data_IF_035438381209
#
_entry.id   IF_035438381209
#
_cell.length_a   1.000
_cell.length_b   1.000
_cell.length_c   1.000
_cell.angle_alpha   90.00
_cell.angle_beta   90.00
_cell.angle_gamma   90.00
#
_symmetry.space_group_name_H-M   'P 1'
#
loop_
_entity.id
_entity.type
_entity.pdbx_description
1 polymer ?
#
# COMPACT_ATOMS: atom_id res chain seq x y z
N UNK A 1 5.42 -0.59 14.77
CA UNK A 1 4.43 -0.51 14.81
C UNK A 1 3.39 0.73 13.12
N UNK A 2 3.87 1.42 13.03
CA UNK A 2 3.46 2.40 11.91
C UNK A 2 3.80 1.90 10.43
N UNK A 3 4.43 0.96 9.76
CA UNK A 3 5.12 0.58 8.93
C UNK A 3 4.23 -0.59 9.02
N UNK A 4 4.22 -1.55 9.55
CA UNK A 4 3.20 -2.78 9.89
C UNK A 4 1.74 -2.36 9.46
N UNK A 5 1.06 -1.58 10.23
CA UNK A 5 -0.30 -0.75 10.16
C UNK A 5 -0.88 -0.43 8.93
N UNK A 6 0.45 0.61 8.09
CA UNK A 6 0.99 1.12 7.11
C UNK A 6 0.62 -0.19 5.49
N UNK A 7 1.14 -1.40 5.87
CA UNK A 7 1.20 -2.53 4.86
C UNK A 7 -0.11 -3.07 4.86
N UNK A 8 -0.77 -3.28 6.17
CA UNK A 8 -1.69 -4.17 6.28
C UNK A 8 -2.77 -3.13 6.29
N UNK A 9 -3.41 -2.07 6.47
CA UNK A 9 -4.37 -1.09 5.54
C UNK A 9 -3.95 -0.92 3.75
N UNK A 10 -2.77 -0.69 2.83
CA UNK A 10 -2.48 -0.63 2.15
C UNK A 10 -2.82 -2.29 1.28
N UNK A 11 -2.33 -3.23 1.91
CA UNK A 11 -2.99 -4.02 1.31
C UNK A 11 -4.69 -4.90 1.47
N UNK A 12 -5.49 -4.00 2.32
CA UNK A 12 -6.62 -4.10 2.60
C UNK A 12 -7.39 -3.84 1.59
N UNK A 13 -6.98 -2.04 1.26
CA UNK A 13 -7.47 -1.15 0.16
C UNK A 13 -7.02 -2.06 -1.56
N UNK A 14 -5.87 -2.15 -1.72
CA UNK A 14 -5.31 -2.67 -2.53
C UNK A 14 -6.37 -3.57 -3.07
N UNK A 15 -6.64 -4.48 -2.04
CA UNK A 15 -7.89 -5.34 -2.53
C UNK A 15 -9.38 -4.59 -3.17
N UNK A 16 -9.56 -4.08 -2.07
CA UNK A 16 -11.29 -3.18 -2.32
C UNK A 16 -10.92 -2.68 -3.53
N UNK A 17 -9.98 -1.96 -3.93
CA UNK A 17 -9.49 -1.07 -5.75
C UNK A 17 -9.63 -1.91 -6.81
N UNK A 18 -9.11 -3.25 -6.67
CA UNK A 18 -9.02 -4.28 -7.56
C UNK A 18 -10.26 -5.27 -7.39
N UNK A 19 -11.49 -5.23 -6.60
CA UNK A 19 -12.78 -5.73 -6.93
C UNK A 19 -13.81 -4.54 -7.45
N UNK A 20 -13.46 -3.14 -7.17
CA UNK A 20 -13.92 -1.85 -7.77
C UNK A 20 -13.90 -2.16 -8.88
N UNK A 21 -12.41 -2.06 -9.52
CA UNK A 21 -11.68 -2.60 -10.81
C UNK A 21 -12.68 -3.03 -11.69
N UNK A 22 -12.44 -4.54 -11.23
CA UNK A 22 -13.23 -5.49 -11.90
C UNK A 22 -14.81 -5.20 -12.12
N UNK A 23 -15.06 -4.80 -10.65
CA UNK A 23 -16.64 -4.35 -11.58
C UNK A 23 -17.14 -3.42 -12.46
N UNK A 24 -16.17 -2.25 -12.29
CA UNK A 24 -16.26 -1.39 -13.30
C UNK A 24 -16.24 -2.15 -14.81
N UNK A 25 -14.70 -2.57 -14.75
CA UNK A 25 -14.71 -3.06 -16.18
C UNK A 25 -15.41 -4.46 -16.40
N UNK A 26 -16.88 -4.32 -16.42
CA UNK A 26 -17.41 -5.78 -16.45
C UNK A 26 -16.55 -6.71 -16.74
N UNK A 27 -15.08 -7.12 -16.27
CA UNK A 27 -13.88 -7.97 -16.63
C UNK A 27 -14.38 -9.30 -15.51
N UNK A 28 -13.49 -10.43 -15.65
CA UNK A 28 -13.58 -11.44 -14.81
C UNK A 28 -12.52 -10.95 -13.32
N UNK A 29 -13.52 -10.79 -12.15
CA UNK A 29 -12.15 -10.49 -11.08
C UNK A 29 -11.18 -11.41 -10.98
N UNK A 30 -9.76 -10.41 -11.69
CA UNK A 30 -8.85 -11.90 -11.34
C UNK A 30 -8.17 -11.38 -9.81
N UNK A 31 -8.18 -12.33 -8.62
CA UNK A 31 -7.87 -12.08 -7.66
C UNK A 31 -6.14 -11.92 -7.68
N UNK A 32 -5.28 -12.90 -8.65
CA UNK A 32 -3.95 -12.85 -8.90
C UNK A 32 -3.51 -11.61 -9.15
N UNK A 33 -3.81 -11.09 -10.47
CA UNK A 33 -3.66 -9.71 -10.69
C UNK A 33 -4.01 -8.93 -9.52
N UNK A 34 -5.03 -8.59 -8.70
CA UNK A 34 -5.42 -7.74 -7.64
C UNK A 34 -4.01 -7.88 -6.69
N UNK A 35 -3.99 -9.08 -6.18
CA UNK A 35 -3.02 -9.15 -5.32
C UNK A 35 -1.53 -8.63 -5.88
N UNK A 36 -1.41 -8.75 -6.66
CA UNK A 36 0.29 -8.00 -7.85
C UNK A 36 0.37 -7.15 -7.34
N UNK A 37 -1.03 -6.20 -7.93
CA UNK A 37 -1.48 -4.64 -8.25
C UNK A 37 -0.76 -3.97 -6.74
N UNK A 38 -1.87 -4.97 -5.65
CA UNK A 38 -1.46 -4.40 -4.61
C UNK A 38 -0.52 -4.34 -3.62
N UNK A 39 0.09 -5.40 -3.81
CA UNK A 39 1.88 -5.52 -3.12
C UNK A 39 2.42 -4.22 -3.82
N UNK A 40 2.55 -4.10 -5.03
CA UNK A 40 3.53 -3.17 -6.01
C UNK A 40 2.96 -1.55 -4.91
N UNK A 41 1.67 -2.01 -4.98
CA UNK A 41 1.03 -0.26 -4.57
C UNK A 41 1.68 0.10 -2.99
N UNK A 42 1.58 -1.15 -2.24
CA UNK A 42 2.39 -1.06 -0.74
C UNK A 42 3.52 -1.06 -0.52
N UNK A 43 4.52 -1.74 -1.71
CA UNK A 43 5.78 -1.19 -1.67
C UNK A 43 6.09 0.53 -1.82
N UNK A 44 5.49 0.89 -3.08
CA UNK A 44 5.53 2.20 -3.68
C UNK A 44 5.29 3.32 -2.36
N UNK A 45 4.19 2.49 -1.77
CA UNK A 45 3.97 3.72 0.04
C UNK A 45 4.49 3.74 0.71
N UNK A 46 5.63 2.49 0.87
CA UNK A 46 6.40 2.35 1.69
C UNK A 46 7.64 3.52 1.27
N UNK A 47 7.90 2.89 0.20
CA UNK A 47 9.03 3.89 -0.70
C UNK A 47 8.98 5.29 -0.38
N UNK A 48 7.62 5.50 -1.01
CA UNK A 48 7.35 7.14 -0.64
C UNK A 48 7.16 7.53 0.85
N UNK A 49 6.85 6.78 1.86
CA UNK A 49 6.74 6.72 3.19
C UNK A 49 8.63 7.21 3.46
N UNK A 50 8.96 6.48 3.23
CA UNK A 50 10.82 6.23 3.33
C UNK A 50 11.35 7.60 2.95
N UNK A 51 11.29 8.23 1.61
CA UNK A 51 11.80 9.06 0.83
C UNK A 51 11.07 10.71 1.28
N UNK A 52 9.59 10.67 1.21
CA UNK A 52 8.92 12.04 1.81
C UNK A 52 9.05 12.30 3.07
N UNK A 53 9.46 11.18 4.42
CA UNK A 53 9.62 11.61 5.85
C UNK A 53 10.86 12.37 5.77
N UNK A 54 11.24 13.72 5.64
CA UNK A 54 12.63 14.29 6.11
C UNK A 54 13.17 13.71 7.39
N UNK A 55 14.18 12.88 7.21
CA UNK A 55 15.30 11.98 8.29
C UNK A 55 14.84 13.07 9.59
N UNK A 56 13.69 13.18 10.68
CA UNK A 56 13.74 13.52 11.43
C UNK A 56 15.13 12.71 12.08
N UNK A 57 16.85 13.84 12.55
CA UNK A 57 17.76 13.52 13.57
C UNK A 57 16.89 12.69 14.70
N UNK A 58 17.48 11.96 15.13
CA UNK A 58 17.73 11.27 16.32
C UNK A 58 18.23 12.56 17.40
N UNK A 59 17.28 13.48 17.62
CA UNK A 59 17.39 14.67 18.56
C UNK A 59 17.57 13.23 20.31
N UNK A 60 18.51 12.95 20.26
CA UNK A 60 19.35 13.18 21.61
C UNK A 60 18.25 14.27 22.49
N UNK A 61 17.52 13.88 22.82
CA UNK A 61 17.15 15.07 24.46
C UNK A 61 17.42 14.19 25.24
N UNK A 62 18.57 14.12 26.11
CA UNK A 62 18.84 14.08 27.31
C UNK A 62 17.77 13.30 28.87
#
# INVERSE_FOLDING_TARGET
MRYIVTLFWSFVLGQVVGYIGGALTKGAYDFTLTTIISLIAGVIVILLGAVAVPKKEASSHS
#
